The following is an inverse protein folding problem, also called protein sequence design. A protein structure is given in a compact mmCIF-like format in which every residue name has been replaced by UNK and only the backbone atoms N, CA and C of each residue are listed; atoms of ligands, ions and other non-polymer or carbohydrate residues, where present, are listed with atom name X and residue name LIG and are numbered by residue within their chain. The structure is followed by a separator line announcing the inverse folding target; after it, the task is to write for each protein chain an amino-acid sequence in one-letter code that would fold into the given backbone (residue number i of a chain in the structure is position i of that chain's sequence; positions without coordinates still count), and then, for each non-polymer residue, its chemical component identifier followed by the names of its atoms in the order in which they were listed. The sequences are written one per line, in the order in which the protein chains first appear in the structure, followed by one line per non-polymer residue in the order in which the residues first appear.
data_IF_115149428596
#
_entry.id   IF_115149428596
#
_cell.length_a   1.000
_cell.length_b   1.000
_cell.length_c   1.000
_cell.angle_alpha   90.00
_cell.angle_beta   90.00
_cell.angle_gamma   90.00
#
_symmetry.space_group_name_H-M   'P 1'
#
loop_
_entity.id
_entity.type
_entity.pdbx_description
1 polymer ?
#
# COMPACT_ATOMS: atom_id res chain seq x y z
N UNK A 1 12.54 11.68 -9.27
CA UNK A 1 13.64 11.81 -8.56
C UNK A 1 13.65 12.56 -7.29
N UNK A 2 13.08 14.28 -7.47
CA UNK A 2 12.70 15.19 -6.81
C UNK A 2 12.31 14.64 -5.31
N UNK A 3 11.24 14.05 -4.90
CA UNK A 3 10.51 13.05 -3.99
C UNK A 3 11.22 12.32 -3.36
N UNK A 4 12.23 11.71 -4.13
CA UNK A 4 12.99 10.45 -4.13
C UNK A 4 14.31 11.01 -3.47
N UNK A 5 15.17 12.25 -3.49
CA UNK A 5 16.08 12.97 -3.57
C UNK A 5 15.53 13.87 -1.89
N UNK A 6 14.25 14.02 -1.86
CA UNK A 6 13.46 14.95 -0.30
C UNK A 6 13.61 13.67 0.23
N UNK A 7 13.15 12.67 -0.26
CA UNK A 7 13.37 11.74 1.33
C UNK A 7 14.48 11.10 1.73
N UNK A 8 15.51 11.42 1.20
CA UNK A 8 16.99 11.38 1.42
C UNK A 8 17.29 12.02 2.32
N UNK A 9 17.06 13.41 2.51
CA UNK A 9 17.41 14.19 3.58
C UNK A 9 16.21 14.49 4.97
N UNK A 10 15.35 14.20 4.70
CA UNK A 10 14.35 13.68 5.55
C UNK A 10 14.19 12.75 6.25
N UNK A 11 15.05 12.81 7.52
CA UNK A 11 15.71 12.05 8.46
C UNK A 11 14.20 11.72 9.67
N UNK A 12 13.53 11.04 9.72
CA UNK A 12 12.44 11.36 11.41
C UNK A 12 13.50 10.99 12.32
N UNK A 13 13.59 11.74 13.31
CA UNK A 13 14.72 11.57 14.75
C UNK A 13 15.93 10.49 14.47
N UNK A 14 16.57 11.24 13.15
CA UNK A 14 18.07 10.86 12.71
C UNK A 14 18.15 9.57 12.38
N UNK A 15 17.24 8.63 12.29
CA UNK A 15 17.71 6.96 12.14
C UNK A 15 17.07 6.72 11.44
N UNK A 16 16.01 6.80 11.12
CA UNK A 16 14.79 5.94 10.08
C UNK A 16 14.64 7.00 8.75
N UNK A 17 14.36 6.29 7.70
CA UNK A 17 14.60 6.78 6.59
C UNK A 17 13.15 7.13 6.73
N UNK A 18 12.92 8.07 5.88
CA UNK A 18 11.24 8.01 5.32
C UNK A 18 11.30 7.21 3.98
N UNK A 19 9.81 6.73 3.81
CA UNK A 19 9.68 6.10 2.39
C UNK A 19 8.63 6.26 1.69
N UNK A 20 8.24 6.31 0.06
CA UNK A 20 7.23 7.12 -0.33
C UNK A 20 6.67 5.43 -1.37
N UNK A 21 5.55 5.47 -1.66
CA UNK A 21 4.72 4.75 -2.38
C UNK A 21 4.33 5.72 -3.46
N UNK A 22 4.56 4.50 -5.05
CA UNK A 22 4.05 5.13 -6.05
C UNK A 22 3.28 4.02 -6.42
N UNK A 23 2.07 4.25 -7.14
CA UNK A 23 1.12 3.47 -7.75
C UNK A 23 0.11 4.04 -9.21
N UNK A 24 0.80 2.97 -9.85
CA UNK A 24 0.24 3.44 -11.41
C UNK A 24 -1.17 2.44 -12.08
N UNK A 25 -2.19 2.59 -12.40
CA UNK A 25 -3.13 1.71 -13.00
C UNK A 25 -1.96 1.28 -13.94
N UNK A 26 -2.64 -0.09 -14.74
CA UNK A 26 -2.15 -0.84 -15.56
C UNK A 26 -2.71 -0.21 -16.65
N UNK A 27 -4.07 0.60 -16.64
CA UNK A 27 -4.28 0.86 -17.95
C UNK A 27 -3.54 2.52 -18.10
N UNK A 28 -2.67 2.83 -17.57
CA UNK A 28 -1.97 3.94 -17.91
C UNK A 28 -0.83 3.67 -19.13
N UNK A 29 -0.54 5.03 -20.34
CA UNK A 29 0.35 4.71 -21.05
C UNK A 29 1.78 4.26 -20.92
N UNK A 30 2.09 5.24 -19.66
CA UNK A 30 3.76 5.06 -19.37
C UNK A 30 4.10 3.79 -18.64
N UNK A 31 2.78 2.42 -18.33
CA UNK A 31 3.22 1.08 -17.61
C UNK A 31 3.88 0.69 -17.43
N UNK A 32 4.55 0.25 -19.07
CA UNK A 32 5.92 -0.14 -19.14
C UNK A 32 7.43 0.02 -18.45
N UNK A 33 7.31 1.97 -18.87
CA UNK A 33 8.13 2.26 -18.04
C UNK A 33 8.22 2.33 -17.03
N UNK A 34 7.31 2.17 -16.34
CA UNK A 34 7.22 2.26 -14.62
C UNK A 34 7.21 0.88 -14.22
N UNK A 35 6.84 -0.42 -14.79
CA UNK A 35 7.48 -1.75 -14.78
C UNK A 35 8.54 -1.43 -14.39
N UNK A 36 9.63 -1.20 -15.24
CA UNK A 36 10.76 -1.47 -15.32
C UNK A 36 11.59 -0.15 -14.77
N UNK A 37 11.12 0.62 -14.32
CA UNK A 37 11.36 1.87 -13.77
C UNK A 37 13.14 1.46 -12.75
N UNK A 38 13.02 0.44 -12.18
CA UNK A 38 13.95 0.12 -10.97
C UNK A 38 14.92 -1.00 -11.44
N UNK A 39 14.68 -1.31 -12.73
CA UNK A 39 15.70 -2.33 -13.34
C UNK A 39 16.82 -2.03 -13.38
N UNK A 40 17.49 -0.75 -13.02
CA UNK A 40 19.13 0.54 -13.36
C UNK A 40 19.12 0.12 -11.36
N UNK A 41 20.14 -0.12 -10.74
CA UNK A 41 20.51 0.16 -9.17
C UNK A 41 20.37 1.67 -9.18
N UNK A 42 20.27 2.01 -8.04
CA UNK A 42 20.01 3.19 -7.25
C UNK A 42 18.65 4.29 -8.18
N UNK A 43 18.19 3.95 -8.57
CA UNK A 43 16.94 4.46 -9.77
C UNK A 43 15.75 3.77 -8.10
N UNK A 44 15.21 5.33 -7.75
CA UNK A 44 13.82 5.94 -6.82
C UNK A 44 13.96 4.38 -5.63
N UNK A 45 15.60 4.72 -4.77
CA UNK A 45 15.48 4.06 -3.77
C UNK A 45 14.53 4.09 -2.11
N UNK A 46 14.17 5.28 -2.32
CA UNK A 46 13.31 5.83 -1.37
C UNK A 46 11.40 5.42 -1.94
N UNK A 47 11.87 4.78 -2.91
CA UNK A 47 9.77 4.48 -3.27
C UNK A 47 10.20 2.90 -3.30
N UNK A 48 9.05 2.71 -2.95
CA UNK A 48 8.04 1.34 -3.54
C UNK A 48 7.11 1.64 -4.50
N UNK A 49 7.05 0.44 -5.76
CA UNK A 49 6.41 1.20 -6.24
C UNK A 49 5.48 -0.02 -6.38
N UNK A 50 3.92 -0.13 -7.18
CA UNK A 50 3.17 -0.99 -7.32
C UNK A 50 2.11 -0.74 -8.58
N UNK A 51 1.27 -1.54 -9.27
CA UNK A 51 0.58 -1.54 -10.05
C UNK A 51 -0.38 -1.85 -10.07
N UNK A 52 -1.43 -0.89 -9.59
CA UNK A 52 -3.15 -1.26 -9.89
C UNK A 52 -3.57 -2.13 -10.52
N UNK A 53 -4.10 -2.91 -10.04
CA UNK A 53 -4.83 -4.09 -10.96
C UNK A 53 -6.50 -4.40 -10.96
N UNK A 54 -6.99 -4.38 -11.28
CA UNK A 54 -8.85 -5.35 -11.48
C UNK A 54 -8.92 -6.72 -12.25
N UNK A 55 -9.95 -6.59 -11.82
CA UNK A 55 -10.77 -7.98 -12.25
C UNK A 55 -10.56 -7.93 -13.79
N UNK A 56 -11.06 -6.86 -14.39
CA UNK A 56 -10.85 -6.75 -15.56
C UNK A 56 -9.90 -7.06 -16.39
N UNK A 57 -8.65 -6.76 -15.95
CA UNK A 57 -7.56 -6.51 -16.77
C UNK A 57 -6.82 -8.47 -16.03
N UNK A 58 -7.09 -8.81 -14.82
CA UNK A 58 -6.94 -9.97 -14.53
C UNK A 58 -7.73 -11.30 -15.34
N UNK A 59 -9.19 -10.79 -16.36
CA UNK A 59 -9.35 -12.03 -16.88
C UNK A 59 -9.24 -11.79 -18.54
N UNK A 60 -8.51 -10.23 -18.84
CA UNK A 60 -7.98 -10.08 -19.67
C UNK A 60 -7.04 -11.01 -20.10
N UNK A 61 -5.33 -11.14 -18.92
CA UNK A 61 -4.50 -12.14 -18.85
C UNK A 61 -5.05 -13.56 -19.00
N UNK A 62 -6.18 -13.70 -18.42
CA UNK A 62 -6.47 -15.46 -18.33
C UNK A 62 -6.57 -15.71 -19.75
N UNK A 63 -7.36 -15.18 -20.55
CA UNK A 63 -8.35 -14.90 -21.81
C UNK A 63 -7.25 -14.94 -22.23
N UNK A 64 -6.14 -14.18 -22.21
CA UNK A 64 -5.56 -14.00 -23.02
C UNK A 64 -5.56 -12.56 -24.19
N UNK A 65 -6.13 -11.76 -23.89
CA UNK A 65 -7.03 -10.50 -24.35
C UNK A 65 -6.45 -9.41 -24.60
N UNK A 66 -6.38 -8.35 -25.32
CA UNK A 66 -5.74 -7.21 -25.39
C UNK A 66 -7.13 -6.16 -24.87
N UNK A 67 -5.70 -5.21 -24.16
CA UNK A 67 -6.44 -4.26 -23.37
C UNK A 67 -5.97 -2.68 -23.59
N UNK A 68 -6.38 -1.73 -23.28
CA UNK A 68 -6.37 -0.81 -23.84
C UNK A 68 -5.54 0.61 -22.76
N UNK A 69 -4.63 0.71 -23.53
CA UNK A 69 -4.14 2.29 -22.48
C UNK A 69 -4.75 3.67 -22.44
N UNK A 70 -5.07 4.03 -21.42
CA UNK A 70 -6.08 5.32 -21.62
C UNK A 70 -5.07 6.31 -21.52
N UNK A 71 -5.43 7.62 -22.13
CA UNK A 71 -4.59 8.81 -21.33
C UNK A 71 -5.54 9.63 -20.18
N UNK A 72 -4.82 9.65 -19.33
CA UNK A 72 -5.34 9.79 -17.97
C UNK A 72 -6.45 11.34 -17.71
N UNK A 73 -6.09 12.11 -18.91
CA UNK A 73 -6.70 13.53 -18.94
C UNK A 73 -8.15 13.15 -19.58
N UNK A 74 -8.18 12.39 -20.97
CA UNK A 74 -9.25 12.55 -21.42
C UNK A 74 -10.15 11.24 -21.56
N UNK A 75 -9.16 10.27 -20.69
CA UNK A 75 -9.73 8.86 -21.01
C UNK A 75 -9.90 7.88 -22.41
N UNK A 76 -9.15 8.33 -23.22
CA UNK A 76 -9.00 8.09 -24.56
C UNK A 76 -7.91 7.35 -24.93
N UNK A 77 -8.72 6.07 -25.84
CA UNK A 77 -7.38 4.84 -26.55
C UNK A 77 -6.37 5.67 -26.67
N UNK A 78 -5.34 5.54 -26.15
CA UNK A 78 -3.84 6.00 -26.70
C UNK A 78 -3.25 4.81 -27.40
N UNK A 79 -3.52 3.60 -27.30
CA UNK A 79 -2.94 2.08 -27.82
C UNK A 79 -3.32 1.32 -26.69
N UNK A 80 -3.32 -0.08 -27.73
CA UNK A 80 -3.58 -0.92 -27.23
C UNK A 80 -2.58 -2.46 -27.10
N UNK A 81 -2.91 -3.01 -25.63
CA UNK A 81 -1.47 -3.84 -25.74
C UNK A 81 -2.32 -5.54 -24.94
N UNK A 82 -1.69 -6.15 -25.33
CA UNK A 82 -1.70 -7.62 -24.62
C UNK A 82 -1.87 -7.60 -23.14
N UNK A 83 -2.53 -7.91 -22.39
CA UNK A 83 -2.83 -8.18 -20.93
C UNK A 83 -1.61 -9.18 -20.51
N UNK A 84 -1.58 -10.67 -21.04
CA UNK A 84 -0.10 -11.09 -20.52
C UNK A 84 0.59 -10.91 -20.85
N UNK A 85 1.33 -10.41 -21.82
CA UNK A 85 2.24 -10.01 -22.17
C UNK A 85 2.84 -8.92 -20.89
N UNK A 86 2.21 -7.55 -19.93
CA UNK A 86 2.23 -6.70 -19.34
C UNK A 86 1.87 -7.64 -18.31
N UNK A 87 1.33 -7.81 -17.84
CA UNK A 87 1.51 -9.18 -16.84
C UNK A 87 2.58 -10.19 -16.57
N UNK A 88 3.16 -10.25 -17.64
CA UNK A 88 4.53 -11.22 -17.39
C UNK A 88 5.54 -10.40 -16.98
N UNK A 89 5.63 -9.44 -17.98
CA UNK A 89 7.00 -7.98 -17.33
C UNK A 89 7.03 -7.42 -15.92
N UNK A 90 5.11 -7.52 -15.73
CA UNK A 90 5.23 -7.50 -14.09
C UNK A 90 6.07 -8.31 -13.09
N UNK A 91 5.77 -9.74 -13.72
CA UNK A 91 6.21 -10.86 -12.74
C UNK A 91 8.08 -11.07 -13.31
N UNK A 92 8.23 -10.68 -14.22
CA UNK A 92 10.15 -11.15 -14.59
C UNK A 92 10.32 -9.73 -13.90
N UNK A 93 10.04 -8.35 -13.79
CA UNK A 93 10.64 -7.07 -13.29
C UNK A 93 10.70 -7.57 -11.36
N UNK A 94 9.79 -7.78 -10.94
CA UNK A 94 9.52 -8.46 -9.59
C UNK A 94 10.54 -9.75 -9.08
N UNK A 95 10.39 -10.42 -10.08
CA UNK A 95 11.30 -11.68 -10.03
C UNK A 95 12.71 -10.84 -9.81
N UNK A 96 13.44 -10.06 -10.44
CA UNK A 96 14.18 -9.64 -10.69
C UNK A 96 15.26 -8.36 -9.66
N UNK A 97 13.41 -7.65 -9.46
CA UNK A 97 14.36 -6.72 -8.16
C UNK A 97 13.46 -6.51 -6.84
N UNK A 98 12.36 -7.33 -7.22
CA UNK A 98 11.39 -7.00 -5.92
C UNK A 98 10.39 -5.92 -6.09
N UNK A 99 10.49 -5.63 -6.94
CA UNK A 99 9.46 -4.25 -7.51
C UNK A 99 8.95 -4.51 -8.91
N UNK A 100 7.79 -4.08 -9.36
CA UNK A 100 6.90 -3.73 -8.47
C UNK A 100 5.77 -4.70 -8.10
N UNK A 101 5.32 -3.96 -6.99
CA UNK A 101 4.19 -4.85 -6.38
C UNK A 101 2.92 -4.75 -7.35
N UNK A 102 1.93 -5.30 -6.57
CA UNK A 102 0.64 -5.73 -7.27
C UNK A 102 -0.44 -5.50 -6.42
N UNK A 103 -1.27 -4.63 -6.52
CA UNK A 103 -2.46 -3.79 -5.56
C UNK A 103 -3.74 -3.98 -6.64
N UNK A 104 -4.67 -5.31 -5.55
CA UNK A 104 -6.00 -5.22 -6.56
C UNK A 104 -7.04 -4.28 -6.02
N UNK A 105 -7.28 -3.31 -6.76
CA UNK A 105 -8.04 -2.12 -5.98
C UNK A 105 -9.49 -1.71 -6.04
N UNK A 106 -9.99 -2.53 -6.72
CA UNK A 106 -11.36 -2.74 -6.94
C UNK A 106 -11.68 -4.00 -5.77
N UNK A 107 -10.74 -4.99 -5.25
CA UNK A 107 -11.13 -6.08 -4.47
C UNK A 107 -10.97 -5.40 -3.12
N UNK A 108 -9.93 -4.60 -3.11
CA UNK A 108 -9.57 -3.37 -1.37
C UNK A 108 -10.99 -2.90 -1.45
N UNK A 109 -11.69 -2.04 -2.82
CA UNK A 109 -12.89 -1.38 -2.16
C UNK A 109 -14.42 -1.96 -2.63
N UNK A 110 -14.50 -3.08 -3.24
CA UNK A 110 -15.49 -4.36 -3.30
C UNK A 110 -15.79 -4.96 -1.97
N UNK A 111 -14.78 -5.31 -1.62
CA UNK A 111 -15.00 -6.35 0.05
C UNK A 111 -14.91 -5.33 1.17
N UNK A 112 -15.22 -5.88 2.41
CA UNK A 112 -14.94 -4.99 3.59
C UNK A 112 -13.45 -4.99 4.16
N UNK A 113 -12.29 -4.95 2.81
CA UNK A 113 -11.04 -4.21 3.30
C UNK A 113 -11.01 -2.95 3.01
N UNK A 114 -12.46 -2.21 2.49
CA UNK A 114 -12.55 -0.55 2.92
C UNK A 114 -13.14 -0.55 4.05
N UNK A 115 -12.67 -0.27 5.17
CA UNK A 115 -13.75 0.00 7.14
C UNK A 115 -14.84 0.99 6.13
N UNK A 116 -14.33 2.55 5.37
CA UNK A 116 -15.41 3.83 5.68
C UNK A 116 -15.71 3.90 4.21
N UNK A 117 -16.35 3.13 3.39
CA UNK A 117 -16.93 3.06 1.72
C UNK A 117 -17.70 4.02 2.01
N UNK A 118 -17.93 4.91 2.73
CA UNK A 118 -18.78 6.04 3.27
C UNK A 118 -18.13 7.25 2.88
N UNK A 119 -16.72 6.87 2.81
CA UNK A 119 -16.13 8.37 2.69
C UNK A 119 -15.30 7.97 1.69
N UNK A 120 -15.51 7.44 1.39
CA UNK A 120 -14.41 7.58 -0.32
C UNK A 120 -13.92 6.09 -0.71
N UNK A 121 -13.23 5.94 -1.86
CA UNK A 121 -12.05 4.68 -2.25
C UNK A 121 -11.73 4.73 -1.96
N UNK A 122 -10.81 3.60 -1.59
CA UNK A 122 -8.88 3.65 -1.34
C UNK A 122 -8.11 3.85 -2.56
N UNK A 123 -7.12 4.65 -2.59
CA UNK A 123 -6.96 5.09 -3.82
C UNK A 123 -5.18 4.67 -3.90
N UNK A 124 -5.02 4.33 -2.50
CA UNK A 124 -3.23 4.25 -2.29
C UNK A 124 -2.85 3.20 -1.24
N UNK A 125 -1.95 2.50 -1.12
CA UNK A 125 -1.00 2.17 0.41
C UNK A 125 0.19 3.29 0.85
N UNK A 126 -0.40 2.28 2.50
CA UNK A 126 1.42 2.66 2.56
C UNK A 126 2.39 2.48 1.57
N UNK A 127 4.07 2.72 1.97
CA UNK A 127 5.57 2.12 0.93
C UNK A 127 5.29 0.69 1.18
N UNK A 128 4.80 0.10 2.52
CA UNK A 128 4.75 -1.76 2.33
C UNK A 128 3.78 -2.47 2.30
N UNK A 129 2.18 -1.65 1.57
CA UNK A 129 1.15 -2.24 1.17
C UNK A 129 0.34 -2.21 2.33
N UNK A 130 0.71 -2.58 3.77
CA UNK A 130 0.12 -3.24 4.72
C UNK A 130 -1.43 -1.94 5.31
N UNK A 131 -1.49 -0.92 4.44
CA UNK A 131 -2.56 -0.08 5.17
C UNK A 131 -3.11 0.93 3.60
N UNK A 132 -4.32 0.30 3.23
CA UNK A 132 -4.91 0.44 1.95
C UNK A 132 -5.66 1.80 2.76
N UNK A 133 -5.39 2.71 1.85
CA UNK A 133 -5.47 4.65 2.41
C UNK A 133 -6.55 5.57 1.50
N UNK A 134 -7.47 6.06 2.05
CA UNK A 134 -8.30 7.58 1.37
C UNK A 134 -7.34 8.21 0.91
N UNK A 135 -7.68 8.88 0.03
CA UNK A 135 -7.04 10.57 0.07
C UNK A 135 -6.63 11.53 0.91
N UNK A 136 -5.60 11.55 1.68
CA UNK A 136 -5.53 12.83 2.56
C UNK A 136 -5.50 11.46 4.09
N UNK A 137 -5.54 10.32 4.10
CA UNK A 137 -5.62 9.67 5.32
C UNK A 137 -4.43 8.94 5.99
N UNK A 138 -4.40 9.10 7.04
CA UNK A 138 -3.37 8.28 7.99
C UNK A 138 -3.37 7.56 8.81
N UNK A 139 -2.56 6.88 9.23
CA UNK A 139 -2.51 5.64 9.82
C UNK A 139 -1.55 5.80 10.71
N UNK A 140 -1.36 5.08 12.34
CA UNK A 140 -0.63 4.38 13.37
C UNK A 140 -0.95 2.78 13.47
N UNK A 141 0.72 2.51 13.91
CA UNK A 141 0.67 1.16 13.75
C UNK A 141 1.35 0.83 14.95
N UNK A 142 0.90 -0.62 15.43
CA UNK A 142 1.37 -1.03 16.64
C UNK A 142 1.87 -2.52 16.05
N UNK A 143 2.63 -3.15 17.09
CA UNK A 143 2.35 -4.66 16.72
C UNK A 143 2.94 -5.13 17.92
N UNK A 144 2.09 -6.64 18.64
CA UNK A 144 1.97 -7.20 19.16
C UNK A 144 2.96 -8.51 19.64
N UNK A 145 4.15 -9.11 20.08
CA UNK A 145 4.50 -10.35 20.41
C UNK A 145 4.49 -11.49 20.53
N UNK A 146 3.30 -12.29 20.12
CA UNK A 146 2.38 -12.78 20.33
C UNK A 146 3.07 -14.14 21.68
N UNK A 147 4.72 -14.25 20.66
CA UNK A 147 5.39 -15.23 21.50
C UNK A 147 5.40 -15.31 23.06
N UNK A 148 5.16 -13.80 23.59
CA UNK A 148 4.94 -13.12 25.37
C UNK A 148 3.60 -14.05 25.36
N UNK A 149 2.79 -14.10 25.15
CA UNK A 149 1.78 -14.88 25.56
C UNK A 149 1.69 -16.55 25.64
N UNK A 150 2.33 -17.32 25.35
CA UNK A 150 2.76 -18.91 25.38
C UNK A 150 3.06 -19.35 26.30
N UNK A 151 2.58 -19.94 26.98
CA UNK A 151 3.01 -20.81 28.32
C UNK A 151 3.37 -22.21 28.09
N UNK A 152 4.82 -22.81 28.23
CA UNK A 152 4.80 -24.34 28.12
C UNK A 152 5.68 -24.08 26.99
N UNK A 153 6.35 -25.70 26.93
CA UNK A 153 7.11 -25.98 25.47
C UNK A 153 6.77 -25.48 24.29
N UNK A 154 7.77 -25.00 23.63
CA UNK A 154 7.27 -24.36 22.04
C UNK A 154 6.36 -25.62 21.00
N UNK A 155 6.30 -26.86 21.14
CA UNK A 155 5.48 -27.41 20.91
C UNK A 155 4.01 -27.99 21.16
N UNK A 156 3.79 -27.57 22.64
CA UNK A 156 2.76 -28.11 23.51
C UNK A 156 2.71 -26.74 24.63
N UNK A 157 3.12 -25.49 23.59
CA UNK A 157 2.60 -24.43 24.64
C UNK A 157 0.95 -24.25 24.61
N UNK A 158 0.14 -23.22 25.37
CA UNK A 158 -0.92 -22.95 25.81
C UNK A 158 -0.73 -21.22 25.72
N UNK A 159 -2.12 -20.63 24.93
CA UNK A 159 -1.76 -19.24 24.34
C UNK A 159 -2.65 -18.39 25.75
N UNK A 160 -1.89 -17.80 26.40
CA UNK A 160 -2.92 -16.98 27.60
C UNK A 160 -4.05 -15.93 26.45
N UNK A 161 -4.95 -16.09 26.28
CA UNK A 161 -5.97 -15.33 25.36
C UNK A 161 -6.53 -14.11 26.43
N UNK A 162 -6.31 -13.95 27.83
CA UNK A 162 -6.47 -13.27 28.95
C UNK A 162 -5.92 -12.02 28.60
N UNK A 163 -4.27 -12.61 28.78
CA UNK A 163 -3.26 -11.54 28.91
C UNK A 163 -3.22 -10.92 27.54
N UNK A 164 -3.45 -11.88 26.74
CA UNK A 164 -3.77 -11.21 25.17
C UNK A 164 -4.69 -10.10 25.20
N UNK A 165 -5.53 -10.43 25.40
CA UNK A 165 -6.93 -9.52 25.55
C UNK A 165 -7.26 -8.14 26.09
N UNK A 166 -6.40 -7.95 27.23
CA UNK A 166 -5.75 -7.03 27.90
C UNK A 166 -5.14 -6.17 27.35
N UNK A 167 -4.40 -6.85 26.52
CA UNK A 167 -3.02 -6.53 26.22
C UNK A 167 -3.50 -5.48 24.84
N UNK A 168 -4.39 -6.31 23.66
CA UNK A 168 -4.73 -5.32 22.66
C UNK A 168 -5.63 -4.34 23.22
N UNK A 169 -6.41 -4.35 24.16
CA UNK A 169 -7.70 -3.16 24.49
C UNK A 169 -6.32 -2.39 24.99
N UNK A 170 -5.46 -2.36 26.03
CA UNK A 170 -4.41 -1.58 25.65
C UNK A 170 -3.76 -0.57 24.73
N UNK A 171 -3.13 -1.50 23.85
CA UNK A 171 -2.73 -0.90 22.33
C UNK A 171 -3.73 -0.42 21.94
N UNK A 172 -5.41 -1.11 21.61
CA UNK A 172 -5.96 0.05 20.51
C UNK A 172 -6.24 1.17 21.47
N UNK A 173 -6.56 1.33 23.08
CA UNK A 173 -6.65 2.52 23.62
C UNK A 173 -5.39 3.89 23.49
N UNK A 174 -4.44 3.49 23.17
CA UNK A 174 -2.93 3.86 23.17
C UNK A 174 -3.00 4.23 21.85
N UNK A 175 -3.12 3.43 20.73
CA UNK A 175 -3.19 4.00 19.10
C UNK A 175 -4.01 4.92 19.06
N UNK A 176 -5.25 4.90 19.36
CA UNK A 176 -6.60 5.70 19.15
C UNK A 176 -6.52 7.25 20.32
N UNK A 177 -5.59 7.44 21.15
CA UNK A 177 -5.05 8.38 21.91
C UNK A 177 -4.02 9.16 21.04
N UNK A 178 -2.98 8.40 20.39
CA UNK A 178 -2.34 9.36 19.20
C UNK A 178 -2.88 9.62 18.47
N UNK A 179 -4.15 9.44 17.74
CA UNK A 179 -4.89 10.09 16.98
C UNK A 179 -4.95 11.38 17.27
N UNK A 180 -5.37 11.78 19.17
CA UNK A 180 -5.97 12.83 19.61
C UNK A 180 -4.90 13.82 19.91
N UNK A 181 -3.44 13.55 19.86
CA UNK A 181 -2.57 14.03 20.73
C UNK A 181 -1.65 15.00 19.33
N UNK A 182 -2.38 13.84 17.96
CA UNK A 182 -0.91 14.15 17.24
C UNK A 182 -0.83 15.79 16.52
N UNK A 183 0.26 16.19 15.93
CA UNK A 183 0.38 17.31 15.53
C UNK A 183 0.55 17.34 14.15
N UNK A 184 -0.87 17.35 13.28
CA UNK A 184 -0.99 17.96 12.04
C UNK A 184 -0.58 18.58 11.23
N UNK A 185 0.76 18.27 9.85
CA UNK A 185 0.93 19.48 9.41
C UNK A 185 -0.16 19.88 8.36
N UNK A 186 -1.25 19.24 7.69
CA UNK A 186 -2.29 20.00 7.10
C UNK A 186 -3.67 19.63 7.76
N UNK A 187 -4.79 21.17 8.03
CA UNK A 187 -6.01 20.57 8.12
C UNK A 187 -6.62 19.36 7.22
N UNK A 188 -6.54 19.14 6.34
CA UNK A 188 -6.88 18.41 5.30
C UNK A 188 -7.17 16.03 6.17
N UNK A 189 -5.91 16.13 6.56
CA UNK A 189 -4.96 14.93 6.78
C UNK A 189 -5.39 15.21 8.31
N UNK A 190 -6.14 15.89 8.98
CA UNK A 190 -6.65 15.96 10.85
C UNK A 190 -7.54 15.61 10.51
N UNK A 191 -8.56 16.20 9.63
CA UNK A 191 -9.77 16.30 9.47
C UNK A 191 -10.10 14.80 9.06
N UNK A 192 -9.28 14.28 8.43
CA UNK A 192 -9.33 12.76 7.75
C UNK A 192 -9.12 11.70 8.83
N UNK A 193 -7.81 11.64 9.51
CA UNK A 193 -7.45 11.22 10.46
C UNK A 193 -8.20 10.82 11.67
N UNK A 194 -8.62 11.89 12.23
CA UNK A 194 -9.65 12.18 13.55
C UNK A 194 -10.45 11.79 13.60
N UNK A 195 -11.46 12.04 12.00
CA UNK A 195 -12.72 11.00 11.15
C UNK A 195 -12.32 9.64 11.20
N UNK A 196 -11.59 9.26 10.55
CA UNK A 196 -11.78 7.49 10.35
C UNK A 196 -11.11 6.79 10.93
N UNK A 197 -10.14 7.41 12.01
CA UNK A 197 -9.44 6.95 13.07
C UNK A 197 -8.78 5.67 12.65
N UNK A 198 -7.83 5.40 11.76
CA UNK A 198 -7.21 4.38 11.25
C UNK A 198 -6.23 3.79 12.06
N UNK A 199 -6.31 2.96 12.71
CA UNK A 199 -4.99 2.22 13.48
C UNK A 199 -4.31 0.58 13.00
#
# INVERSE_FOLDING_TARGET
KLFDKLTDVVKQGGTRRGANMGILPYWHPEIKDFITIKSQPGMLENFNISVALDHKFMKAVEDNEPYDLLSPRTREVVCTMKAKEVFNMLVDSAWATGDPGIIFIDQINDTNSNPTPAQGEVESTNPCGEQPLLPWESCNLGSINLANFVHGETTKGTMDYKSLEDTVNKAVRFLDNVIEINNYPLPEIEKIAKGNRKI
#
